data_IF_762507957635
#
_entry.id   IF_762507957635
#
_cell.length_a   1.000
_cell.length_b   1.000
_cell.length_c   1.000
_cell.angle_alpha   90.00
_cell.angle_beta   90.00
_cell.angle_gamma   90.00
#
_symmetry.space_group_name_H-M   'P 1'
#
loop_
_entity.id
_entity.type
_entity.pdbx_description
1 polymer ?
#
# COMPACT_ATOMS: atom_id res chain seq x y z
N UNK A 1 -20.43 20.96 10.46
CA UNK A 1 -19.13 21.39 10.10
C UNK A 1 -18.95 19.95 8.87
N UNK A 2 -19.38 19.17 8.94
CA UNK A 2 -19.64 17.88 7.48
C UNK A 2 -20.23 18.04 7.07
N UNK A 3 -21.52 19.13 6.56
CA UNK A 3 -22.56 19.53 5.40
C UNK A 3 -22.36 20.43 4.52
N UNK A 4 -20.75 20.74 4.66
CA UNK A 4 -20.51 21.81 3.38
C UNK A 4 -18.95 21.39 2.58
N UNK A 5 -19.03 20.25 2.80
CA UNK A 5 -18.30 19.03 1.84
C UNK A 5 -19.07 18.94 0.43
N UNK A 6 -18.37 19.25 -0.60
CA UNK A 6 -18.90 19.21 -1.85
C UNK A 6 -19.06 17.43 -1.92
N UNK A 7 -19.82 17.53 -3.06
CA UNK A 7 -20.05 15.92 -3.66
C UNK A 7 -19.06 14.83 -4.00
N UNK A 8 -18.25 15.63 -4.55
CA UNK A 8 -16.43 15.09 -4.96
C UNK A 8 -15.82 15.18 -3.89
N UNK A 9 -15.69 15.77 -2.77
CA UNK A 9 -14.93 15.85 -1.93
C UNK A 9 -15.23 14.65 -0.93
N UNK A 10 -16.06 14.06 -0.50
CA UNK A 10 -17.06 12.99 0.18
C UNK A 10 -16.56 11.98 -0.97
N UNK A 11 -16.94 11.96 -2.15
CA UNK A 11 -16.05 10.66 -2.97
C UNK A 11 -15.17 10.38 -2.68
N UNK A 12 -13.94 10.96 -2.72
CA UNK A 12 -12.56 11.31 -2.98
C UNK A 12 -11.81 10.54 -1.39
N UNK A 13 -12.79 11.12 -0.13
CA UNK A 13 -12.49 11.11 0.53
C UNK A 13 -12.62 8.84 1.17
N UNK A 14 -14.11 8.76 0.67
CA UNK A 14 -14.53 7.13 0.58
C UNK A 14 -13.82 6.63 0.14
N UNK A 15 -13.23 7.23 -1.33
CA UNK A 15 -12.11 6.56 -2.02
C UNK A 15 -10.84 6.01 -1.75
N UNK A 16 -10.39 6.97 -1.09
CA UNK A 16 -9.07 6.96 -0.07
C UNK A 16 -9.30 5.79 1.01
N UNK A 17 -10.22 6.02 1.87
CA UNK A 17 -10.51 5.60 3.14
C UNK A 17 -10.25 3.84 2.26
N UNK A 18 -11.01 3.26 1.55
CA UNK A 18 -11.44 1.90 1.27
C UNK A 18 -10.03 1.72 0.56
N UNK A 19 -9.09 2.41 -0.08
CA UNK A 19 -7.91 2.21 -0.48
C UNK A 19 -6.82 2.08 0.94
N UNK A 20 -6.93 2.56 2.16
CA UNK A 20 -6.19 1.92 3.15
C UNK A 20 -6.33 0.98 3.84
N UNK A 21 -8.14 0.74 3.92
CA UNK A 21 -8.40 -0.29 4.58
C UNK A 21 -8.07 -1.58 3.89
N UNK A 22 -7.94 -1.83 2.68
CA UNK A 22 -7.67 -2.87 1.47
C UNK A 22 -6.37 -3.04 1.38
N UNK A 23 -5.51 -2.22 1.39
CA UNK A 23 -3.94 -2.18 1.78
C UNK A 23 -3.74 -2.80 3.14
N UNK A 24 -3.98 -2.41 4.25
CA UNK A 24 -4.24 -2.73 5.74
C UNK A 24 -4.43 -4.61 5.90
N UNK A 25 -5.85 -4.42 5.03
CA UNK A 25 -6.33 -6.20 4.83
C UNK A 25 -4.55 -6.77 4.39
N UNK A 26 -4.23 -6.38 3.38
CA UNK A 26 -3.41 -7.83 2.56
C UNK A 26 -2.12 -7.42 3.53
N UNK A 27 -1.63 -6.70 4.28
CA UNK A 27 -0.72 -6.59 5.35
C UNK A 27 -0.70 -7.40 5.99
N UNK A 28 -2.07 -7.38 6.79
CA UNK A 28 -2.56 -7.96 8.19
C UNK A 28 -2.41 -9.57 7.63
N UNK A 29 -3.04 -10.32 6.63
CA UNK A 29 -3.30 -11.49 5.74
C UNK A 29 -1.98 -11.57 5.74
N UNK A 30 -0.93 -11.28 5.33
CA UNK A 30 0.33 -11.40 4.76
C UNK A 30 1.46 -11.93 6.25
N UNK A 31 0.85 -11.15 7.07
CA UNK A 31 1.57 -10.77 8.08
C UNK A 31 1.22 -11.88 9.44
N UNK A 32 0.45 -13.01 8.85
CA UNK A 32 0.08 -14.21 9.65
C UNK A 32 1.10 -15.49 9.38
N UNK A 33 1.60 -15.10 8.03
CA UNK A 33 2.34 -16.00 7.75
C UNK A 33 3.76 -15.74 7.86
N UNK A 34 4.51 -15.23 8.48
CA UNK A 34 5.63 -14.93 9.12
C UNK A 34 6.21 -15.86 10.51
N UNK A 35 6.68 -16.89 9.99
CA UNK A 35 6.93 -17.36 11.62
C UNK A 35 8.69 -17.58 11.68
N UNK A 36 8.93 -16.79 10.83
CA UNK A 36 10.64 -17.00 10.45
C UNK A 36 11.28 -15.94 10.46
N UNK A 37 12.51 -15.07 11.32
CA UNK A 37 12.87 -14.18 10.53
C UNK A 37 13.21 -14.42 9.08
N UNK A 38 13.81 -15.01 8.53
CA UNK A 38 14.32 -15.51 7.20
C UNK A 38 13.06 -15.17 6.53
N UNK A 39 11.50 -15.91 6.21
CA UNK A 39 10.98 -15.51 5.73
C UNK A 39 10.02 -14.00 5.60
N UNK A 40 10.58 -13.10 6.82
CA UNK A 40 10.02 -11.24 6.75
C UNK A 40 11.53 -10.87 5.76
N UNK A 41 12.89 -11.39 5.65
CA UNK A 41 13.85 -10.44 5.93
C UNK A 41 14.16 -10.89 3.74
N UNK A 42 13.60 -12.33 3.30
CA UNK A 42 14.07 -12.73 2.69
C UNK A 42 13.14 -13.02 1.41
N UNK A 43 11.70 -12.61 1.97
CA UNK A 43 9.89 -13.28 1.34
C UNK A 43 10.01 -14.90 1.27
N UNK A 44 11.13 -15.48 1.88
CA UNK A 44 11.21 -17.19 1.56
C UNK A 44 11.44 -17.43 0.10
N UNK A 45 11.67 -16.53 -0.71
CA UNK A 45 12.54 -16.38 -2.31
C UNK A 45 11.11 -16.93 -2.82
N UNK A 46 10.16 -16.48 -2.49
CA UNK A 46 8.43 -17.35 -3.31
C UNK A 46 8.53 -15.69 -4.12
N UNK A 47 8.82 -14.41 -3.99
CA UNK A 47 8.32 -13.37 -4.57
C UNK A 47 9.10 -13.43 -6.01
N UNK A 48 7.86 -13.72 -7.06
CA UNK A 48 8.23 -13.44 -8.46
C UNK A 48 9.00 -12.60 -9.20
N UNK A 49 9.69 -12.79 -9.84
CA UNK A 49 10.16 -11.73 -10.42
C UNK A 49 9.72 -10.07 -10.94
N UNK A 50 8.40 -10.17 -11.37
CA UNK A 50 8.09 -8.89 -11.84
C UNK A 50 7.40 -7.94 -10.14
N UNK A 51 7.28 -8.93 -9.45
CA UNK A 51 6.18 -8.20 -8.18
C UNK A 51 7.63 -7.64 -7.63
N UNK A 52 9.12 -8.39 -8.07
CA UNK A 52 9.86 -7.64 -7.22
C UNK A 52 10.60 -6.44 -7.81
N UNK A 53 10.43 -6.39 -9.14
CA UNK A 53 10.90 -5.34 -10.11
C UNK A 53 9.77 -4.08 -9.52
N UNK A 54 8.44 -4.54 -9.47
CA UNK A 54 7.37 -3.45 -9.55
C UNK A 54 7.43 -3.37 -8.36
N UNK A 55 7.98 -3.47 -6.61
CA UNK A 55 8.22 -3.07 -5.45
C UNK A 55 9.66 -2.62 -5.26
N UNK A 56 10.57 -2.96 -6.45
CA UNK A 56 11.37 -1.79 -6.25
C UNK A 56 11.02 -0.47 -6.87
N UNK A 57 10.59 -0.33 -8.01
CA UNK A 57 9.85 1.07 -8.60
C UNK A 57 9.26 1.74 -7.75
N UNK A 58 8.55 1.14 -6.90
CA UNK A 58 7.39 1.78 -6.13
C UNK A 58 7.86 2.15 -4.92
N UNK A 59 9.01 2.02 -4.42
CA UNK A 59 10.18 2.05 -3.13
C UNK A 59 10.69 3.26 -3.63
N UNK A 60 11.18 3.24 -4.83
CA UNK A 60 11.70 4.63 -5.74
C UNK A 60 10.81 5.81 -5.60
N UNK A 61 9.79 5.42 -5.83
CA UNK A 61 8.36 6.45 -5.98
C UNK A 61 8.31 6.84 -4.60
N UNK A 62 8.65 8.02 -4.14
CA UNK A 62 8.06 8.27 -3.30
C UNK A 62 7.49 9.46 -3.39
N UNK A 63 5.91 9.92 -2.43
CA UNK A 63 5.14 11.11 -2.79
C UNK A 63 6.01 12.33 -3.10
N UNK A 64 7.25 12.39 -2.90
CA UNK A 64 8.09 13.32 -3.12
C UNK A 64 8.18 13.79 -4.61
N UNK A 65 7.95 12.92 -5.87
CA UNK A 65 8.43 12.84 -7.13
C UNK A 65 7.32 13.91 -7.48
N UNK A 66 6.14 13.59 -6.55
CA UNK A 66 4.45 13.65 -7.34
C UNK A 66 4.23 14.86 -6.79
N UNK A 67 4.99 15.67 -5.80
CA UNK A 67 5.16 17.03 -5.64
C UNK A 67 6.31 17.66 -6.35
N UNK A 68 7.05 16.98 -6.91
CA UNK A 68 8.11 17.85 -7.94
C UNK A 68 9.10 18.50 -7.57
N UNK A 69 9.43 18.01 -6.07
CA UNK A 69 10.77 19.25 -5.57
C UNK A 69 11.84 17.85 -5.57
#
# INVERSE_FOLDING_TARGET
MILAMSTSNICILISITVYLIFVVLIGFKYSKESNSVDEYYLGGRKLGPLVTAMSAEASDMSSWLLMGL
#
